data_IF_483209962452
#
_entry.id   IF_483209962452
#
_cell.length_a   1.000
_cell.length_b   1.000
_cell.length_c   1.000
_cell.angle_alpha   90.00
_cell.angle_beta   90.00
_cell.angle_gamma   90.00
#
_symmetry.space_group_name_H-M   'P 1'
#
loop_
_entity.id
_entity.type
_entity.pdbx_description
1 polymer ?
#
# COMPACT_ATOMS: atom_id res chain seq x y z
N UNK A 1 -11.40 -1.74 17.82
CA UNK A 1 -11.84 -0.84 18.01
C UNK A 1 -12.86 -0.88 18.62
N UNK A 2 -14.13 0.02 19.87
CA UNK A 2 -15.15 -0.67 20.23
C UNK A 2 -16.04 0.22 19.24
N UNK A 3 -16.79 -1.02 18.62
CA UNK A 3 -17.72 -1.03 17.32
C UNK A 3 -19.27 -0.46 17.73
N UNK A 4 -19.29 -0.49 19.41
CA UNK A 4 -20.64 0.18 19.87
C UNK A 4 -20.92 1.57 19.42
N UNK A 5 -20.09 2.80 19.12
CA UNK A 5 -20.07 4.00 18.42
C UNK A 5 -20.86 4.13 17.35
N UNK A 6 -20.83 3.19 16.48
CA UNK A 6 -21.52 2.79 15.01
C UNK A 6 -22.61 2.45 15.37
N UNK A 7 -23.53 2.03 16.50
CA UNK A 7 -24.90 1.92 16.89
C UNK A 7 -25.50 2.95 17.08
N UNK A 8 -25.18 4.33 16.99
CA UNK A 8 -25.32 5.89 16.91
C UNK A 8 -25.69 5.84 15.61
N UNK A 9 -25.67 5.72 14.82
CA UNK A 9 -25.44 6.10 13.56
C UNK A 9 -27.39 5.52 13.40
N UNK A 10 -27.50 4.23 14.14
CA UNK A 10 -29.00 3.70 13.23
C UNK A 10 -29.97 4.30 14.19
N UNK A 11 -31.22 3.74 13.79
CA UNK A 11 -32.70 4.43 14.56
C UNK A 11 -32.79 3.43 15.10
N UNK A 12 -33.83 3.11 16.45
CA UNK A 12 -34.27 2.47 17.51
C UNK A 12 -34.54 1.08 16.25
N UNK A 13 -34.95 0.83 15.35
CA UNK A 13 -35.38 0.12 14.56
C UNK A 13 -33.89 -1.13 14.33
N UNK A 14 -32.91 -0.40 14.32
CA UNK A 14 -31.81 -1.29 13.94
C UNK A 14 -31.18 -0.99 12.64
N UNK A 15 -32.08 -0.15 11.88
CA UNK A 15 -31.30 0.02 10.30
C UNK A 15 -31.00 1.55 10.39
N UNK A 16 -29.80 2.18 9.37
CA UNK A 16 -29.12 2.79 9.69
C UNK A 16 -29.83 4.21 9.14
N UNK A 17 -29.83 5.71 9.88
CA UNK A 17 -30.70 6.18 9.95
C UNK A 17 -30.45 7.60 8.24
N UNK A 18 -31.43 7.29 8.13
CA UNK A 18 -32.09 7.91 6.83
C UNK A 18 -31.50 9.40 6.55
N UNK A 19 -31.09 10.27 7.44
CA UNK A 19 -30.42 11.50 7.40
C UNK A 19 -28.40 11.31 7.02
N UNK A 20 -28.13 9.92 7.00
CA UNK A 20 -26.98 10.21 6.65
C UNK A 20 -26.98 10.12 5.34
N UNK A 21 -27.80 9.61 4.47
CA UNK A 21 -27.70 9.70 2.83
C UNK A 21 -27.70 11.15 2.66
N UNK A 22 -28.03 11.91 3.20
CA UNK A 22 -27.95 13.59 2.70
C UNK A 22 -26.12 13.93 3.23
N UNK A 23 -25.93 13.02 4.19
CA UNK A 23 -24.49 13.31 4.68
C UNK A 23 -23.49 12.76 3.90
N UNK A 24 -23.22 13.16 2.77
CA UNK A 24 -21.98 12.48 1.38
C UNK A 24 -20.72 12.70 2.12
N UNK A 25 -20.12 13.29 2.95
CA UNK A 25 -19.05 13.66 3.83
C UNK A 25 -18.95 12.27 4.90
N UNK A 26 -19.89 12.36 5.97
CA UNK A 26 -19.92 11.34 6.46
C UNK A 26 -20.01 9.65 6.54
N UNK A 27 -21.37 9.78 5.45
CA UNK A 27 -21.62 8.50 4.76
C UNK A 27 -19.86 7.79 4.03
N UNK A 28 -18.88 8.71 3.22
CA UNK A 28 -17.43 8.49 3.16
C UNK A 28 -16.86 7.57 4.09
N UNK A 29 -16.76 8.94 4.89
CA UNK A 29 -16.07 8.46 6.03
C UNK A 29 -16.52 7.03 7.15
N UNK A 30 -17.62 6.83 6.91
CA UNK A 30 -18.73 5.71 7.71
C UNK A 30 -18.36 4.24 7.00
N UNK A 31 -17.94 4.92 5.60
CA UNK A 31 -17.75 3.72 4.39
C UNK A 31 -16.10 3.38 4.69
N UNK A 32 -15.28 4.23 4.67
CA UNK A 32 -14.02 3.95 4.70
C UNK A 32 -13.42 3.35 6.77
N UNK A 33 -14.02 4.01 7.61
CA UNK A 33 -14.10 3.12 9.18
C UNK A 33 -14.85 1.33 8.95
N UNK A 34 -15.84 1.80 7.91
CA UNK A 34 -16.20 -0.04 7.85
C UNK A 34 -15.32 -1.16 7.29
N UNK A 35 -14.10 -0.15 6.45
CA UNK A 35 -12.78 -1.46 5.56
C UNK A 35 -12.00 -1.63 7.05
N UNK A 36 -12.24 -1.39 8.46
CA UNK A 36 -11.37 -1.60 9.36
C UNK A 36 -11.87 -2.60 9.74
N UNK A 37 -13.24 -3.30 9.87
CA UNK A 37 -13.39 -4.47 10.65
C UNK A 37 -13.40 -5.35 10.88
N UNK A 38 -13.00 -6.06 11.58
CA UNK A 38 -12.60 -7.81 12.29
C UNK A 38 -13.51 -8.40 12.38
N UNK A 39 -13.76 -9.77 12.24
CA UNK A 39 -14.69 -10.42 12.21
C UNK A 39 -15.38 -10.92 13.45
N UNK A 40 -16.86 -10.22 13.57
CA UNK A 40 -17.94 -10.60 14.31
C UNK A 40 -18.20 -8.99 14.94
N UNK A 41 -17.52 -8.03 13.92
CA UNK A 41 -18.30 -6.64 14.44
C UNK A 41 -19.20 -6.61 13.24
N UNK A 42 -20.57 -7.32 13.26
CA UNK A 42 -21.68 -7.14 12.56
C UNK A 42 -22.16 -5.87 12.27
N UNK A 43 -22.10 -4.55 12.98
CA UNK A 43 -22.70 -3.19 12.99
C UNK A 43 -21.68 -2.65 11.25
N UNK A 44 -20.65 -3.30 11.30
CA UNK A 44 -19.56 -2.66 10.53
C UNK A 44 -19.97 -3.03 8.98
N UNK A 45 -20.23 -4.81 9.05
CA UNK A 45 -20.75 -5.78 7.84
C UNK A 45 -22.01 -4.56 7.37
N UNK A 46 -22.65 -4.24 7.57
CA UNK A 46 -23.93 -3.93 7.92
C UNK A 46 -23.47 -2.12 7.71
N UNK A 47 -22.91 -0.89 7.90
CA UNK A 47 -22.60 0.13 7.68
C UNK A 47 -21.74 -0.07 6.52
N UNK A 48 -20.77 -0.87 5.89
CA UNK A 48 -20.08 -1.05 4.72
C UNK A 48 -21.15 -1.57 3.40
N UNK A 49 -21.95 -2.31 3.77
CA UNK A 49 -23.04 -2.47 2.24
C UNK A 49 -23.90 -1.65 2.72
N UNK A 50 -24.31 -0.53 3.73
CA UNK A 50 -25.39 0.69 3.63
C UNK A 50 -24.87 1.36 2.87
N UNK A 51 -23.62 2.01 3.07
CA UNK A 51 -22.88 3.10 2.60
C UNK A 51 -22.12 2.61 1.03
N UNK A 52 -21.91 1.28 1.24
CA UNK A 52 -21.62 0.92 -0.95
C UNK A 52 -22.62 1.18 -1.72
N UNK A 53 -24.18 0.91 -0.72
CA UNK A 53 -25.11 0.89 -2.27
C UNK A 53 -25.89 2.06 -2.21
N UNK A 54 -25.42 3.40 -1.43
CA UNK A 54 -26.00 4.44 -1.48
C UNK A 54 -24.90 5.15 -2.16
N UNK A 55 -23.51 5.27 -1.83
CA UNK A 55 -22.38 6.29 -2.65
C UNK A 55 -22.34 5.76 -4.01
N UNK A 56 -22.73 4.56 -4.52
CA UNK A 56 -22.54 3.77 -5.80
C UNK A 56 -23.89 4.63 -6.38
N UNK A 57 -25.12 4.69 -5.80
CA UNK A 57 -26.63 4.74 -6.39
C UNK A 57 -26.47 6.38 -6.73
N UNK A 58 -25.93 7.40 -5.54
CA UNK A 58 -25.44 8.93 -6.40
C UNK A 58 -24.33 8.98 -7.37
N UNK A 59 -23.76 8.24 -6.95
CA UNK A 59 -22.20 8.57 -8.14
C UNK A 59 -23.19 8.20 -9.67
N UNK A 60 -24.11 7.39 -9.75
CA UNK A 60 -24.39 6.86 -10.91
C UNK A 60 -25.53 8.33 -11.40
N UNK A 61 -26.53 8.77 -10.47
CA UNK A 61 -27.51 9.71 -10.39
C UNK A 61 -27.11 10.89 -10.64
N UNK A 62 -26.46 11.23 -10.38
CA UNK A 62 -25.71 12.76 -10.48
C UNK A 62 -24.19 12.55 -10.86
N UNK A 63 -24.10 13.07 -12.16
CA UNK A 63 -22.84 12.86 -12.89
C UNK A 63 -22.11 14.65 -12.77
N UNK A 64 -23.06 15.84 -12.07
CA UNK A 64 -22.04 16.45 -11.24
C UNK A 64 -21.22 16.68 -9.93
N UNK A 65 -22.24 15.37 -8.91
CA UNK A 65 -21.40 15.09 -8.27
C UNK A 65 -20.60 14.48 -8.35
N UNK A 66 -20.10 14.12 -9.46
CA UNK A 66 -18.95 12.65 -10.33
C UNK A 66 -17.74 13.55 -10.41
N UNK A 67 -18.05 14.83 -11.11
CA UNK A 67 -17.23 15.69 -11.59
C UNK A 67 -16.53 17.02 -10.10
N UNK A 68 -17.23 16.73 -8.96
CA UNK A 68 -16.98 17.10 -7.96
C UNK A 68 -15.76 16.79 -6.96
N UNK A 69 -14.73 17.57 -6.50
CA UNK A 69 -13.44 17.13 -5.18
C UNK A 69 -14.13 16.04 -4.64
N UNK A 70 -15.14 16.50 -4.01
CA UNK A 70 -15.66 14.94 -3.47
C UNK A 70 -16.00 13.44 -4.06
N UNK A 71 -16.23 13.71 -5.69
CA UNK A 71 -17.26 13.29 -5.96
C UNK A 71 -16.20 11.90 -6.49
N UNK A 72 -14.59 12.87 -6.67
CA UNK A 72 -13.77 12.09 -7.47
C UNK A 72 -13.18 11.02 -5.69
N UNK A 73 -13.24 11.88 -4.55
CA UNK A 73 -12.97 11.31 -3.72
C UNK A 73 -13.30 9.76 -3.24
N UNK A 74 -14.98 10.12 -3.21
CA UNK A 74 -16.23 8.79 -3.48
C UNK A 74 -15.62 8.14 -4.54
N UNK A 75 -15.71 8.09 -5.73
CA UNK A 75 -15.55 7.11 -6.51
C UNK A 75 -13.72 6.43 -5.74
N UNK A 76 -12.91 7.03 -6.26
CA UNK A 76 -11.53 6.10 -5.52
C UNK A 76 -11.70 5.16 -4.54
N UNK A 77 -12.45 5.92 -3.54
CA UNK A 77 -12.76 5.08 -2.36
C UNK A 77 -13.61 3.61 -2.30
N UNK A 78 -14.62 4.02 -3.76
CA UNK A 78 -15.23 2.89 -4.32
C UNK A 78 -14.55 2.16 -4.83
N UNK A 79 -13.19 2.23 -5.23
CA UNK A 79 -12.25 1.28 -6.23
C UNK A 79 -11.33 0.76 -5.17
N UNK A 80 -10.76 1.61 -4.40
CA UNK A 80 -9.80 1.55 -3.18
C UNK A 80 -9.91 1.88 -1.91
N UNK A 81 -10.10 1.59 -0.89
CA UNK A 81 -10.26 2.09 0.45
C UNK A 81 -8.91 2.77 0.73
N UNK A 82 -9.01 3.48 1.41
CA UNK A 82 -7.80 4.38 1.83
C UNK A 82 -6.91 3.60 3.07
N UNK A 83 -7.46 2.73 3.73
CA UNK A 83 -7.00 1.70 4.37
C UNK A 83 -6.39 0.29 3.54
N UNK A 84 -7.02 -0.11 2.21
CA UNK A 84 -6.85 -1.18 1.61
C UNK A 84 -5.11 -0.54 0.29
N UNK A 85 -5.08 0.46 0.48
CA UNK A 85 -4.00 1.26 -0.50
C UNK A 85 -2.71 1.52 0.21
N UNK A 86 -2.20 1.87 -0.66
CA UNK A 86 -0.67 1.86 -0.55
C UNK A 86 -0.37 3.47 0.03
N UNK A 87 0.18 3.32 1.29
CA UNK A 87 0.04 4.92 2.10
C UNK A 87 0.87 5.66 1.35
N UNK A 88 1.68 5.91 0.64
CA UNK A 88 2.44 6.95 -0.48
C UNK A 88 1.80 7.12 -1.32
N UNK A 89 1.05 6.15 -2.26
CA UNK A 89 0.06 6.36 -3.27
C UNK A 89 -0.97 7.46 -3.20
N UNK A 90 -1.41 7.06 -1.75
CA UNK A 90 -2.52 7.89 -1.17
C UNK A 90 -2.35 9.01 -1.05
N UNK A 91 -0.97 9.68 -0.13
CA UNK A 91 -0.70 10.74 0.34
C UNK A 91 -0.47 11.29 -1.07
N UNK A 92 0.20 11.15 -2.39
CA UNK A 92 0.32 11.41 -3.63
C UNK A 92 -1.45 12.06 -3.85
N UNK A 93 -1.97 11.23 -3.75
CA UNK A 93 -3.36 11.31 -4.37
C UNK A 93 -3.87 12.58 -3.50
N UNK A 94 -4.21 12.66 -2.39
CA UNK A 94 -4.44 13.23 -1.45
C UNK A 94 -3.88 14.72 -1.55
N UNK A 95 -2.82 14.69 -1.63
CA UNK A 95 -1.82 16.35 -1.57
C UNK A 95 -2.29 16.88 -3.25
N UNK A 96 -2.66 16.06 -4.21
CA UNK A 96 -3.33 16.48 -5.60
C UNK A 96 -4.19 17.07 -5.72
N UNK A 97 -5.43 15.98 -5.05
CA UNK A 97 -6.86 16.44 -4.79
C UNK A 97 -7.26 17.75 -3.84
N UNK A 98 -6.43 17.96 -2.98
CA UNK A 98 -6.90 19.00 -1.95
C UNK A 98 -6.30 20.77 -2.80
N UNK A 99 -5.31 20.50 -3.86
CA UNK A 99 -4.25 21.16 -4.09
C UNK A 99 -5.81 22.41 -5.13
N UNK A 100 -6.64 21.78 -5.44
CA UNK A 100 -7.57 22.52 -6.21
C UNK A 100 -9.04 23.59 -5.67
N UNK A 101 -9.56 23.05 -4.30
CA UNK A 101 -10.75 23.50 -3.48
C UNK A 101 -11.06 23.27 -2.15
N UNK A 102 -10.21 23.23 -1.54
CA UNK A 102 -10.82 22.78 -0.19
C UNK A 102 -10.17 24.35 0.78
N UNK A 103 -11.05 25.43 1.12
CA UNK A 103 -10.81 26.63 1.99
C UNK A 103 -10.45 25.94 3.46
N UNK A 104 -10.52 24.78 3.61
CA UNK A 104 -11.02 24.48 5.01
C UNK A 104 -9.43 23.89 5.66
N UNK A 105 -8.41 23.87 4.68
CA UNK A 105 -7.00 23.55 5.36
C UNK A 105 -5.76 24.92 5.06
N UNK A 106 -4.98 24.80 6.32
CA UNK A 106 -4.39 26.34 6.52
C UNK A 106 -3.62 25.67 5.20
N UNK A 107 -2.65 26.99 4.27
CA UNK A 107 -1.74 26.73 3.48
C UNK A 107 -0.41 26.60 3.64
N UNK A 108 -0.11 26.45 5.13
CA UNK A 108 0.69 25.98 5.84
C UNK A 108 1.04 24.70 6.31
N UNK A 109 -0.38 23.77 6.10
CA UNK A 109 -0.36 22.26 6.53
C UNK A 109 -0.31 21.82 4.89
N UNK A 110 -0.96 22.39 3.83
CA UNK A 110 -0.57 21.94 3.00
C UNK A 110 0.71 22.11 2.32
N UNK A 111 1.76 23.26 2.53
CA UNK A 111 3.00 23.40 2.05
C UNK A 111 3.76 22.34 2.77
N UNK A 112 3.53 22.48 4.29
CA UNK A 112 4.01 21.00 5.13
C UNK A 112 4.73 19.79 4.59
N UNK A 113 2.91 19.78 3.96
CA UNK A 113 2.65 18.21 3.35
C UNK A 113 3.34 18.09 2.18
N UNK A 114 3.59 18.63 1.32
CA UNK A 114 4.46 18.59 0.17
C UNK A 114 5.67 18.83 0.20
N UNK A 115 6.55 19.71 1.41
CA UNK A 115 7.93 19.57 1.73
C UNK A 115 8.49 17.93 2.32
N UNK A 116 7.41 17.27 3.31
CA UNK A 116 7.37 16.52 3.96
C UNK A 116 7.56 15.01 2.44
N UNK A 117 6.36 15.14 1.66
CA UNK A 117 6.61 14.08 0.92
C UNK A 117 7.64 13.95 -0.08
N UNK A 118 8.01 15.10 -0.42
CA UNK A 118 9.10 15.45 -1.27
C UNK A 118 10.67 14.80 -0.60
N UNK A 119 10.81 15.52 0.86
CA UNK A 119 12.03 14.64 2.07
C UNK A 119 11.85 13.37 1.85
N UNK A 120 10.57 12.51 1.95
CA UNK A 120 10.51 10.95 1.76
C UNK A 120 11.02 10.87 0.61
N UNK A 121 10.45 11.22 -0.36
CA UNK A 121 10.85 11.16 -2.06
C UNK A 121 11.96 10.54 -2.48
N UNK A 122 12.61 11.76 -1.96
CA UNK A 122 14.24 11.64 -1.95
C UNK A 122 14.92 10.68 -1.35
N UNK A 123 14.84 10.83 -0.29
CA UNK A 123 15.12 9.29 0.16
C UNK A 123 15.05 8.09 -0.52
N UNK A 124 13.55 7.53 -0.82
CA UNK A 124 13.43 6.59 -1.24
C UNK A 124 14.26 6.55 -2.35
N UNK A 125 14.38 7.48 -3.63
CA UNK A 125 15.36 7.51 -4.50
C UNK A 125 16.14 7.70 -4.41
N UNK A 126 17.14 7.59 -3.58
CA UNK A 126 18.59 7.69 -3.23
C UNK A 126 18.58 6.16 -3.16
N UNK A 127 17.83 5.40 -1.90
CA UNK A 127 18.02 4.27 -1.85
C UNK A 127 17.70 3.52 -2.83
N UNK A 128 17.06 3.65 -3.80
CA UNK A 128 16.90 2.56 -5.35
C UNK A 128 18.23 3.26 -5.94
N UNK A 129 18.48 4.31 -6.29
CA UNK A 129 19.57 4.50 -6.85
C UNK A 129 20.90 3.90 -6.05
N UNK A 130 20.91 3.31 -4.66
CA UNK A 130 22.48 2.95 -4.08
C UNK A 130 21.94 1.57 -4.53
N UNK A 131 20.50 0.87 -4.51
CA UNK A 131 20.06 -0.74 -4.58
C UNK A 131 21.00 -1.18 -6.38
N UNK A 132 20.13 0.16 -6.82
CA UNK A 132 20.22 -0.22 -8.49
C UNK A 132 22.04 -0.21 -8.59
N UNK A 133 23.07 -0.07 -8.09
CA UNK A 133 24.35 0.19 -8.50
C UNK A 133 25.01 -0.99 -7.83
N UNK A 134 23.94 -1.40 -6.78
CA UNK A 134 24.45 -2.78 -5.66
C UNK A 134 24.00 -4.06 -6.62
N UNK A 135 22.79 -4.04 -7.39
CA UNK A 135 21.78 -4.92 -8.26
C UNK A 135 23.27 -4.83 -9.71
N UNK A 136 23.62 -3.98 -9.82
CA UNK A 136 24.75 -4.09 -11.05
C UNK A 136 25.86 -4.52 -10.94
N UNK A 137 26.80 -4.60 -9.82
CA UNK A 137 27.96 -5.06 -9.37
C UNK A 137 27.73 -6.80 -8.98
N UNK A 138 26.44 -7.46 -8.93
CA UNK A 138 26.28 -8.66 -8.66
C UNK A 138 25.86 -9.35 -10.31
N UNK A 139 26.31 -8.64 -11.06
CA UNK A 139 26.33 -9.08 -13.14
C UNK A 139 25.39 -10.09 -13.52
N UNK A 140 24.22 -10.55 -12.10
CA UNK A 140 23.12 -11.45 -12.70
C UNK A 140 22.88 -11.44 -14.05
N UNK A 141 22.64 -10.23 -14.85
CA UNK A 141 22.39 -10.03 -16.31
C UNK A 141 22.85 -11.05 -17.29
N UNK A 142 24.50 -10.96 -16.65
CA UNK A 142 25.23 -12.01 -17.58
C UNK A 142 25.13 -13.22 -17.59
N UNK A 143 25.31 -13.50 -15.77
CA UNK A 143 24.99 -14.75 -15.26
C UNK A 143 24.07 -16.08 -15.40
N UNK A 144 22.75 -14.97 -14.70
CA UNK A 144 21.51 -15.76 -14.89
C UNK A 144 20.61 -15.36 -16.35
N UNK A 145 21.00 -15.03 -17.60
CA UNK A 145 20.16 -14.23 -18.58
C UNK A 145 18.57 -14.15 -18.16
N UNK A 146 18.36 -15.89 -17.88
CA UNK A 146 16.74 -16.04 -17.52
C UNK A 146 15.96 -15.29 -16.45
N UNK A 147 16.81 -14.63 -15.59
CA UNK A 147 16.28 -14.22 -14.52
C UNK A 147 15.76 -13.05 -14.55
N UNK A 148 14.24 -12.59 -13.86
CA UNK A 148 13.75 -11.36 -14.76
C UNK A 148 14.49 -10.43 -13.11
N UNK A 149 14.91 -8.90 -13.71
CA UNK A 149 14.88 -7.81 -13.43
C UNK A 149 13.58 -7.35 -12.45
N UNK A 150 13.53 -8.01 -11.73
CA UNK A 150 12.27 -7.10 -10.38
C UNK A 150 12.69 -6.62 -9.24
N UNK A 151 13.99 -5.96 -9.46
CA UNK A 151 14.82 -4.76 -8.17
C UNK A 151 13.77 -4.03 -7.95
N UNK A 152 13.05 -2.80 -9.14
CA UNK A 152 12.43 -1.72 -8.46
C UNK A 152 11.06 -2.34 -7.91
N UNK A 153 10.68 -3.46 -8.43
CA UNK A 153 9.35 -4.26 -8.00
C UNK A 153 9.09 -4.27 -6.25
N UNK A 154 10.75 -5.21 -6.12
CA UNK A 154 10.94 -5.72 -4.80
C UNK A 154 11.43 -4.01 -3.88
N UNK A 155 12.04 -2.70 -3.96
CA UNK A 155 11.84 -2.30 -3.68
C UNK A 155 10.10 -1.25 -3.40
N UNK A 156 9.55 -1.30 -4.15
CA UNK A 156 8.17 -0.59 -4.23
C UNK A 156 7.25 -1.37 -2.70
N UNK A 157 7.44 -3.02 -3.12
CA UNK A 157 6.91 -3.80 -2.04
C UNK A 157 7.17 -3.15 -0.59
N UNK A 158 8.77 -3.22 -0.64
CA UNK A 158 9.46 -2.89 0.55
C UNK A 158 9.01 -1.14 1.20
N UNK A 159 8.68 -0.36 -0.16
CA UNK A 159 8.10 0.99 0.55
C UNK A 159 6.62 1.06 1.03
N UNK A 160 6.20 -0.35 0.16
CA UNK A 160 4.81 -0.80 0.90
C UNK A 160 4.70 -0.89 2.69
N UNK A 161 5.61 -1.96 2.78
CA UNK A 161 5.54 -2.08 4.16
C UNK A 161 6.25 -1.03 5.38
N UNK A 162 7.19 -0.52 4.79
CA UNK A 162 7.49 0.78 5.58
C UNK A 162 8.30 1.87 5.00
N UNK A 163 7.53 3.21 4.85
CA UNK A 163 7.67 4.02 3.80
C UNK A 163 8.64 5.17 4.89
N UNK A 164 8.48 5.01 6.53
CA UNK A 164 9.08 5.92 7.27
C UNK A 164 10.75 6.29 7.24
N UNK A 165 11.00 7.54 7.28
CA UNK A 165 12.69 7.22 7.10
C UNK A 165 12.89 6.40 7.92
N UNK A 166 13.02 6.32 9.70
CA UNK A 166 13.46 5.62 9.71
C UNK A 166 13.87 4.25 10.30
N UNK A 167 12.92 3.49 9.20
CA UNK A 167 12.89 1.81 8.66
C UNK A 167 14.04 1.93 7.19
N UNK A 168 14.54 2.95 6.51
CA UNK A 168 15.48 3.16 5.63
C UNK A 168 16.00 1.88 5.71
N UNK A 169 17.04 1.37 6.56
CA UNK A 169 18.17 0.03 6.29
C UNK A 169 16.96 -0.88 6.30
N UNK A 170 15.74 -1.47 7.17
CA UNK A 170 14.99 -2.21 6.60
C UNK A 170 14.44 -2.55 5.43
N UNK A 171 13.85 -1.39 5.02
CA UNK A 171 13.92 -1.28 3.48
C UNK A 171 14.60 -1.50 2.17
N UNK A 172 16.09 -1.06 2.70
CA UNK A 172 17.24 -1.89 1.80
C UNK A 172 17.96 -2.93 1.88
N UNK A 173 17.42 -4.02 3.11
CA UNK A 173 17.74 -5.13 3.93
C UNK A 173 17.06 -6.06 2.87
N UNK A 174 15.36 -5.76 3.22
CA UNK A 174 14.04 -6.13 2.81
C UNK A 174 14.08 -6.59 0.57
N UNK A 175 14.49 -5.55 -0.02
CA UNK A 175 14.77 -4.75 -1.31
C UNK A 175 15.60 -6.20 -1.47
N UNK A 176 16.80 -6.24 -1.21
CA UNK A 176 18.16 -7.29 -1.50
C UNK A 176 17.47 -8.88 -1.41
N UNK A 177 16.96 -9.08 -0.17
CA UNK A 177 16.52 -10.38 0.24
C UNK A 177 15.42 -10.50 -0.39
N UNK A 178 14.36 -9.72 -0.97
CA UNK A 178 13.18 -10.02 -2.01
C UNK A 178 13.66 -10.32 -3.94
N UNK A 179 14.65 -9.70 -3.89
CA UNK A 179 15.78 -9.57 -5.42
C UNK A 179 15.94 -10.55 -5.38
N UNK A 180 16.84 -11.54 -4.45
CA UNK A 180 17.69 -12.24 -4.47
C UNK A 180 16.46 -13.73 -4.20
N UNK A 181 15.37 -13.53 -3.58
CA UNK A 181 14.45 -14.79 -3.33
C UNK A 181 13.60 -14.82 -4.83
N UNK A 182 13.35 -13.80 -6.00
CA UNK A 182 12.86 -13.74 -7.01
C UNK A 182 13.60 -14.89 -7.77
N UNK A 183 15.18 -14.76 -7.84
CA UNK A 183 16.09 -15.29 -8.53
C UNK A 183 15.97 -16.65 -8.40
N UNK A 184 15.80 -16.92 -7.09
CA UNK A 184 15.46 -17.96 -6.45
C UNK A 184 14.48 -18.99 -7.34
N UNK A 185 13.07 -18.33 -6.99
CA UNK A 185 12.18 -18.49 -7.83
C UNK A 185 12.20 -18.78 -9.17
N UNK A 186 12.99 -18.16 -9.52
CA UNK A 186 12.70 -18.27 -11.36
C UNK A 186 13.74 -19.21 -11.42
N UNK A 187 14.52 -20.07 -10.99
CA UNK A 187 15.49 -21.26 -11.25
C UNK A 187 14.91 -21.95 -10.97
N UNK A 188 14.40 -22.14 -9.42
CA UNK A 188 13.19 -23.30 -9.34
C UNK A 188 12.22 -23.61 -10.12
N UNK A 189 11.32 -22.97 -10.76
CA UNK A 189 10.14 -23.02 -10.99
C UNK A 189 10.25 -23.27 -12.61
N UNK A 190 11.14 -22.83 -13.36
CA UNK A 190 11.23 -23.24 -14.97
C UNK A 190 12.53 -23.42 -15.61
N UNK A 191 14.14 -22.76 -14.98
CA UNK A 191 14.95 -23.03 -15.91
C UNK A 191 16.07 -23.93 -14.73
N UNK A 192 16.12 -24.12 -13.51
CA UNK A 192 16.49 -25.42 -13.18
C UNK A 192 16.44 -26.96 -13.56
N UNK A 193 17.40 -27.58 -13.49
CA UNK A 193 17.57 -29.44 -13.70
C UNK A 193 17.49 -29.91 -12.57
N UNK A 194 16.50 -30.90 -12.15
CA UNK A 194 16.53 -31.61 -10.65
C UNK A 194 17.38 -31.65 -9.85
N UNK A 195 18.78 -32.10 -10.60
CA UNK A 195 20.10 -32.24 -10.48
C UNK A 195 20.82 -31.18 -10.17
N UNK A 196 21.16 -30.40 -10.69
CA UNK A 196 21.59 -29.14 -10.37
C UNK A 196 20.47 -28.38 -9.19
N UNK A 197 19.05 -28.46 -8.77
CA UNK A 197 18.78 -28.18 -7.62
C UNK A 197 19.28 -28.21 -6.41
N UNK A 198 18.70 -29.83 -6.43
CA UNK A 198 19.48 -30.48 -5.44
C UNK A 198 21.08 -30.04 -5.18
N UNK A 199 22.16 -29.83 -5.86
CA UNK A 199 23.17 -29.31 -5.16
C UNK A 199 23.12 -28.13 -4.77
N UNK A 200 22.42 -27.17 -5.43
CA UNK A 200 22.16 -25.70 -4.55
C UNK A 200 22.10 -25.67 -3.52
N UNK A 201 20.63 -26.98 -3.14
CA UNK A 201 19.59 -26.94 -2.00
C UNK A 201 20.99 -27.30 -1.04
N UNK A 202 21.82 -28.60 -1.36
CA UNK A 202 22.43 -28.61 -0.15
C UNK A 202 23.62 -27.60 0.09
N UNK A 203 24.08 -26.45 -1.11
CA UNK A 203 25.05 -25.46 -0.91
C UNK A 203 24.03 -24.38 0.35
N UNK A 204 23.07 -24.51 -0.01
CA UNK A 204 22.32 -23.19 0.64
C UNK A 204 22.20 -24.11 2.32
N UNK A 205 21.80 -25.10 2.51
CA UNK A 205 22.22 -25.85 3.84
C UNK A 205 23.33 -25.57 4.28
N UNK A 206 24.66 -26.16 3.24
CA UNK A 206 25.64 -25.89 4.41
C UNK A 206 25.97 -24.25 4.52
N UNK A 207 25.99 -23.21 4.19
CA UNK A 207 25.88 -21.86 4.34
C UNK A 207 25.18 -21.52 5.97
N UNK A 208 24.39 -22.02 5.98
CA UNK A 208 22.86 -21.87 7.13
C UNK A 208 23.55 -22.55 8.42
N UNK A 209 24.38 -23.42 8.44
CA UNK A 209 25.61 -24.01 9.41
C UNK A 209 27.11 -23.14 9.58
N UNK A 210 27.02 -22.11 9.00
CA UNK A 210 28.15 -21.48 9.08
C UNK A 210 28.01 -20.03 9.00
N UNK A 211 28.69 -19.67 10.83
CA UNK A 211 28.31 -18.60 11.12
C UNK A 211 28.78 -17.07 10.70
N UNK A 212 29.64 -17.19 9.81
CA UNK A 212 30.73 -15.91 8.37
C UNK A 212 29.42 -15.74 7.39
N UNK A 213 28.31 -15.77 7.15
CA UNK A 213 27.56 -15.27 6.16
C UNK A 213 26.52 -14.27 6.28
N UNK A 214 26.26 -14.20 7.75
CA UNK A 214 25.07 -13.00 8.32
C UNK A 214 26.21 -11.58 8.02
N UNK A 215 27.66 -11.62 8.38
CA UNK A 215 28.27 -10.60 7.91
C UNK A 215 28.37 -10.23 6.68
N UNK A 216 27.82 -11.15 5.39
CA UNK A 216 28.38 -10.59 3.88
C UNK A 216 26.27 -9.69 3.96
N UNK A 217 25.80 -9.58 4.54
CA UNK A 217 24.23 -9.10 4.00
C UNK A 217 24.19 -7.76 4.90
N UNK A 218 25.45 -7.34 5.52
CA UNK A 218 25.49 -5.95 6.58
C UNK A 218 26.51 -5.45 5.62
#
# INVERSE_FOLDING_TARGET
MNADIFHEFKEEKGDFKSSLIDDLKGMLSLYEAAHIRIHGEDVLEEALNFTTTNLTSMMTSSPSLSRSPLGIRIQHSLEQPIHKGVPRLEARRYISLYQENDATWSDTVRTLAKLDFKLVQTLHRQELSDLSRWWKDLDFAKELPFARDKLVECYFWAVGAYFEPTYSIARVFLSKVLTLTTIIDDTFDVYGMQEELLLFTDAIQRFNTSPSLLALLV
#
